data_IF_123087767765
#
_entry.id   IF_123087767765
#
_cell.length_a   1.000
_cell.length_b   1.000
_cell.length_c   1.000
_cell.angle_alpha   90.00
_cell.angle_beta   90.00
_cell.angle_gamma   90.00
#
_symmetry.space_group_name_H-M   'P 1'
#
loop_
_entity.id
_entity.type
_entity.pdbx_description
1 polymer ?
2 non-polymer ?
3 water ?
#
# COMPACT_ATOMS: atom_id res chain seq x y z
N UNK A 8 -19.88 1.67 24.42
CA UNK A 8 -18.78 1.75 23.47
C UNK A 8 -18.16 3.15 23.45
N UNK A 9 -17.05 3.27 22.72
CA UNK A 9 -16.37 4.55 22.56
C UNK A 9 -15.92 4.73 21.13
N UNK A 10 -15.05 5.71 20.90
CA UNK A 10 -14.55 5.96 19.56
C UNK A 10 -13.13 6.53 19.55
N UNK A 11 -12.41 6.29 18.47
CA UNK A 11 -11.07 6.83 18.30
C UNK A 11 -11.12 8.27 17.80
N UNK A 12 -10.59 9.19 18.60
CA UNK A 12 -10.52 10.59 18.19
C UNK A 12 -9.39 10.83 17.19
N UNK A 13 -8.19 10.40 17.55
CA UNK A 13 -7.01 10.69 16.74
C UNK A 13 -6.07 9.50 16.63
N UNK A 14 -5.34 9.42 15.52
CA UNK A 14 -4.33 8.39 15.30
C UNK A 14 -3.11 8.97 14.57
N UNK A 15 -2.03 9.21 15.31
CA UNK A 15 -0.84 9.83 14.72
C UNK A 15 0.45 9.02 14.98
N UNK A 16 1.53 9.41 14.30
CA UNK A 16 2.82 8.76 14.47
C UNK A 16 3.94 9.76 14.73
N UNK A 17 4.73 9.51 15.77
CA UNK A 17 5.84 10.38 16.13
C UNK A 17 7.17 9.68 15.88
N UNK A 18 8.12 10.40 15.28
CA UNK A 18 9.45 9.84 15.02
C UNK A 18 10.49 10.33 16.03
N UNK A 19 11.33 9.43 16.50
CA UNK A 19 12.48 9.81 17.30
C UNK A 19 13.62 10.16 16.36
N UNK A 20 13.88 11.45 16.18
CA UNK A 20 14.87 11.90 15.22
C UNK A 20 16.29 11.81 15.76
N UNK A 21 17.26 11.96 14.88
CA UNK A 21 18.66 11.86 15.24
C UNK A 21 19.32 13.24 15.20
N UNK A 22 18.59 14.24 15.70
CA UNK A 22 19.07 15.61 15.72
C UNK A 22 19.60 16.02 17.10
N UNK A 25 15.71 18.77 13.68
CA UNK A 25 14.78 17.72 14.08
C UNK A 25 13.92 17.25 12.90
N UNK A 26 14.54 16.46 12.02
CA UNK A 26 13.89 16.00 10.80
C UNK A 26 14.02 14.48 10.65
N UNK A 27 12.92 13.80 10.29
CA UNK A 27 12.95 12.34 10.11
C UNK A 27 13.80 11.91 8.91
N UNK A 28 15.11 12.14 8.98
CA UNK A 28 16.02 11.68 7.93
C UNK A 28 16.86 10.51 8.45
N UNK A 29 16.97 9.46 7.65
CA UNK A 29 17.67 8.25 8.07
C UNK A 29 18.58 7.70 6.97
N UNK A 30 19.45 6.76 7.35
CA UNK A 30 20.33 6.10 6.39
C UNK A 30 20.47 4.61 6.69
N UNK A 31 21.38 3.94 5.98
CA UNK A 31 21.59 2.51 6.17
C UNK A 31 22.08 2.19 7.58
N UNK A 32 21.50 1.14 8.17
CA UNK A 32 21.90 0.71 9.50
C UNK A 32 21.26 1.53 10.61
N UNK A 33 20.64 2.65 10.26
CA UNK A 33 20.01 3.51 11.26
C UNK A 33 18.77 2.85 11.85
N UNK A 34 18.51 3.16 13.11
CA UNK A 34 17.31 2.66 13.78
C UNK A 34 16.20 3.69 13.73
N UNK A 35 15.15 3.38 12.97
CA UNK A 35 13.97 4.20 12.93
C UNK A 35 13.03 3.78 14.05
N UNK A 36 12.81 4.68 14.99
CA UNK A 36 11.96 4.37 16.13
C UNK A 36 11.03 5.55 16.43
N UNK A 37 10.01 5.28 17.24
CA UNK A 37 9.06 6.30 17.61
C UNK A 37 7.87 5.68 18.30
N UNK A 38 6.81 6.47 18.45
CA UNK A 38 5.60 6.02 19.14
C UNK A 38 4.39 6.18 18.25
N UNK A 39 3.48 5.21 18.33
CA UNK A 39 2.18 5.34 17.69
C UNK A 39 1.21 5.94 18.71
N UNK A 40 0.76 7.16 18.43
CA UNK A 40 -0.13 7.88 19.35
C UNK A 40 -1.60 7.62 19.05
N UNK A 41 -2.36 7.33 20.10
CA UNK A 41 -3.77 6.98 19.95
C UNK A 41 -4.63 7.68 21.01
N UNK A 42 -5.49 8.59 20.57
CA UNK A 42 -6.39 9.29 21.48
C UNK A 42 -7.82 8.76 21.34
N UNK A 43 -8.45 8.43 22.46
CA UNK A 43 -9.76 7.78 22.44
C UNK A 43 -10.71 8.40 23.46
N UNK A 44 -11.98 8.48 23.09
CA UNK A 44 -13.03 8.89 24.01
C UNK A 44 -13.87 7.67 24.38
N UNK A 45 -14.21 7.55 25.65
CA UNK A 45 -14.95 6.41 26.12
C UNK A 45 -14.08 5.17 26.22
N UNK A 46 -14.55 4.07 25.64
CA UNK A 46 -13.83 2.82 25.72
C UNK A 46 -13.92 2.03 24.41
N UNK A 47 -12.78 1.54 23.93
CA UNK A 47 -12.77 0.74 22.71
C UNK A 47 -12.05 -0.59 22.92
N UNK A 48 -12.43 -1.60 22.13
CA UNK A 48 -11.71 -2.87 22.13
C UNK A 48 -10.87 -2.98 20.87
N UNK A 49 -9.63 -3.45 21.05
CA UNK A 49 -8.68 -3.51 19.95
C UNK A 49 -8.23 -4.95 19.68
N UNK A 50 -8.37 -5.38 18.43
CA UNK A 50 -7.97 -6.72 18.03
C UNK A 50 -6.46 -6.79 17.91
N UNK A 51 -5.89 -5.77 17.27
CA UNK A 51 -4.46 -5.72 17.02
C UNK A 51 -4.03 -4.32 16.61
N UNK A 52 -2.77 -4.01 16.87
CA UNK A 52 -2.16 -2.77 16.41
C UNK A 52 -0.81 -3.10 15.77
N UNK A 53 -0.74 -3.01 14.46
CA UNK A 53 0.47 -3.41 13.74
C UNK A 53 1.12 -2.23 13.02
N UNK A 54 2.43 -2.33 12.79
CA UNK A 54 3.14 -1.34 11.98
C UNK A 54 3.71 -2.00 10.72
N UNK A 55 3.74 -1.23 9.64
CA UNK A 55 4.30 -1.71 8.39
C UNK A 55 5.21 -0.65 7.78
N UNK A 56 6.50 -0.95 7.74
CA UNK A 56 7.47 -0.05 7.13
C UNK A 56 7.80 -0.51 5.72
N UNK A 57 7.90 0.43 4.79
CA UNK A 57 8.20 0.10 3.41
C UNK A 57 8.90 1.26 2.71
N UNK A 58 9.76 0.92 1.76
CA UNK A 58 10.38 1.89 0.89
C UNK A 58 10.42 1.33 -0.51
N UNK A 59 10.05 2.14 -1.50
CA UNK A 59 9.96 1.67 -2.87
C UNK A 59 10.05 2.80 -3.89
N UNK A 60 10.36 2.43 -5.12
CA UNK A 60 10.27 3.36 -6.24
C UNK A 60 8.88 3.23 -6.82
N UNK A 61 8.27 4.34 -7.20
CA UNK A 61 6.87 4.31 -7.61
C UNK A 61 6.64 5.21 -8.81
N UNK A 62 5.84 4.72 -9.75
CA UNK A 62 5.51 5.50 -10.92
C UNK A 62 4.01 5.43 -11.26
N UNK A 63 3.37 6.60 -11.25
CA UNK A 63 1.98 6.74 -11.63
C UNK A 63 1.83 7.15 -13.08
N UNK A 64 0.88 6.54 -13.78
CA UNK A 64 0.53 6.99 -15.12
C UNK A 64 -0.89 6.58 -15.46
N UNK A 65 -1.56 7.39 -16.27
CA UNK A 65 -2.92 7.11 -16.69
C UNK A 65 -2.97 6.91 -18.20
N UNK A 66 -3.98 6.19 -18.66
CA UNK A 66 -4.17 5.98 -20.09
C UNK A 66 -5.64 6.07 -20.44
N UNK A 67 -5.95 6.85 -21.47
CA UNK A 67 -7.32 7.12 -21.86
C UNK A 67 -7.87 6.02 -22.76
N UNK A 68 -9.11 5.62 -22.50
CA UNK A 68 -9.75 4.57 -23.27
C UNK A 68 -11.04 5.09 -23.89
N UNK A 69 -11.45 4.47 -24.99
CA UNK A 69 -12.66 4.86 -25.71
C UNK A 69 -12.66 6.34 -26.11
N UNK A 74 -18.17 6.83 -25.13
CA UNK A 74 -18.24 6.57 -23.69
C UNK A 74 -16.87 6.28 -23.09
N UNK A 75 -16.07 7.33 -22.95
CA UNK A 75 -14.68 7.20 -22.54
C UNK A 75 -14.50 7.24 -21.02
N UNK A 76 -13.33 6.80 -20.58
CA UNK A 76 -12.96 6.86 -19.17
C UNK A 76 -11.44 6.85 -19.08
N UNK A 77 -10.92 6.97 -17.85
CA UNK A 77 -9.48 6.98 -17.65
C UNK A 77 -9.03 5.84 -16.74
N UNK A 78 -8.13 5.01 -17.26
CA UNK A 78 -7.60 3.89 -16.49
C UNK A 78 -6.30 4.27 -15.76
N UNK A 79 -6.30 4.06 -14.45
CA UNK A 79 -5.15 4.40 -13.61
C UNK A 79 -4.20 3.22 -13.39
N UNK A 80 -2.90 3.49 -13.50
CA UNK A 80 -1.89 2.47 -13.26
C UNK A 80 -0.83 2.94 -12.26
N UNK A 81 -0.21 1.98 -11.57
CA UNK A 81 0.90 2.26 -10.67
C UNK A 81 1.88 1.09 -10.66
N UNK A 82 3.17 1.40 -10.75
CA UNK A 82 4.20 0.39 -10.75
C UNK A 82 5.22 0.65 -9.65
N UNK A 83 5.50 -0.37 -8.85
CA UNK A 83 6.41 -0.22 -7.71
C UNK A 83 7.54 -1.24 -7.73
N UNK A 84 8.69 -0.83 -7.21
CA UNK A 84 9.81 -1.73 -6.98
C UNK A 84 10.27 -1.57 -5.54
N UNK A 85 10.12 -2.63 -4.74
CA UNK A 85 10.40 -2.53 -3.31
C UNK A 85 11.89 -2.59 -2.97
N UNK A 86 12.32 -1.66 -2.12
CA UNK A 86 13.70 -1.63 -1.65
C UNK A 86 13.78 -2.12 -0.21
N UNK A 87 12.69 -1.98 0.52
CA UNK A 87 12.67 -2.29 1.95
C UNK A 87 11.26 -2.61 2.43
N UNK A 88 11.18 -3.58 3.34
CA UNK A 88 9.89 -4.00 3.89
C UNK A 88 10.08 -4.61 5.27
N UNK A 89 9.22 -4.21 6.21
CA UNK A 89 9.31 -4.71 7.57
C UNK A 89 7.99 -4.55 8.32
N UNK A 90 7.53 -5.64 8.91
CA UNK A 90 6.29 -5.62 9.70
C UNK A 90 6.59 -5.96 11.16
N UNK A 91 5.73 -5.49 12.05
CA UNK A 91 5.82 -5.85 13.46
C UNK A 91 4.49 -5.57 14.17
N UNK A 92 4.17 -6.39 15.16
CA UNK A 92 2.94 -6.21 15.91
C UNK A 92 3.20 -5.48 17.22
N UNK A 93 2.32 -4.54 17.56
CA UNK A 93 2.47 -3.76 18.77
C UNK A 93 1.45 -4.16 19.83
N UNK A 94 0.28 -4.61 19.39
CA UNK A 94 -0.78 -5.06 20.30
C UNK A 94 -1.44 -6.34 19.82
N UNK A 95 -1.54 -7.32 20.72
CA UNK A 95 -2.24 -8.57 20.47
C UNK A 95 -1.63 -9.52 19.44
N UNK A 96 -2.46 -10.44 18.96
CA UNK A 96 -2.06 -11.46 18.00
C UNK A 96 -0.84 -12.24 18.49
N UNK A 107 -8.97 -9.92 22.59
CA UNK A 107 -9.05 -8.48 22.39
C UNK A 107 -8.41 -7.70 23.55
N UNK A 108 -8.04 -6.46 23.29
CA UNK A 108 -7.47 -5.57 24.30
C UNK A 108 -8.37 -4.36 24.50
N UNK A 109 -8.54 -3.95 25.76
CA UNK A 109 -9.47 -2.86 26.07
C UNK A 109 -8.72 -1.59 26.42
N UNK A 110 -9.16 -0.48 25.83
CA UNK A 110 -8.53 0.81 26.04
C UNK A 110 -9.57 1.87 26.42
N UNK A 111 -9.24 2.68 27.43
CA UNK A 111 -10.16 3.70 27.92
C UNK A 111 -9.74 5.10 27.49
N UNK A 112 -10.49 6.10 27.95
CA UNK A 112 -10.27 7.48 27.54
C UNK A 112 -8.88 7.99 27.87
N UNK A 113 -8.42 8.98 27.11
CA UNK A 113 -7.10 9.55 27.30
C UNK A 113 -6.13 9.21 26.19
N UNK A 114 -4.91 9.71 26.30
CA UNK A 114 -3.88 9.47 25.30
C UNK A 114 -3.13 8.17 25.57
N UNK A 115 -2.81 7.45 24.51
CA UNK A 115 -2.09 6.19 24.64
C UNK A 115 -0.91 6.16 23.66
N UNK A 116 0.23 5.67 24.15
CA UNK A 116 1.45 5.64 23.35
C UNK A 116 2.00 4.23 23.24
N UNK A 117 2.41 3.85 22.03
CA UNK A 117 2.95 2.53 21.78
C UNK A 117 4.24 2.60 20.97
N UNK A 118 5.35 2.34 21.63
CA UNK A 118 6.66 2.50 21.03
C UNK A 118 6.95 1.42 19.98
N UNK A 119 7.59 1.83 18.89
CA UNK A 119 8.01 0.90 17.86
C UNK A 119 9.47 1.16 17.52
N UNK A 120 10.15 0.13 17.02
CA UNK A 120 11.55 0.28 16.66
C UNK A 120 11.99 -0.81 15.69
N UNK A 121 12.55 -0.40 14.55
CA UNK A 121 13.12 -1.33 13.59
C UNK A 121 14.40 -0.74 13.03
N UNK A 122 15.08 -1.50 12.18
CA UNK A 122 16.33 -1.01 11.62
C UNK A 122 16.37 -1.15 10.11
N UNK A 123 17.04 -0.19 9.47
CA UNK A 123 17.18 -0.21 8.02
C UNK A 123 18.34 -1.14 7.65
N UNK A 124 18.22 -1.80 6.49
CA UNK A 124 19.26 -2.72 6.01
C UNK A 124 20.62 -2.04 5.90
N UNK A 125 21.68 -2.77 6.24
CA UNK A 125 23.01 -2.19 6.17
C UNK A 125 23.48 -2.13 4.72
N UNK A 126 22.78 -2.85 3.85
CA UNK A 126 22.96 -2.71 2.41
C UNK A 126 22.50 -1.32 1.99
N UNK A 127 23.13 -0.76 0.94
CA UNK A 127 22.73 0.57 0.46
C UNK A 127 21.27 0.64 0.03
N UNK A 128 20.59 1.73 0.37
CA UNK A 128 19.19 1.91 -0.01
C UNK A 128 19.04 3.08 -0.96
N UNK A 129 17.95 3.07 -1.73
CA UNK A 129 17.68 4.16 -2.66
C UNK A 129 17.35 5.43 -1.89
N UNK A 130 17.86 6.55 -2.38
CA UNK A 130 17.61 7.86 -1.77
C UNK A 130 16.22 8.38 -2.13
N UNK A 131 15.54 9.01 -1.18
CA UNK A 131 14.21 9.57 -1.44
C UNK A 131 14.27 10.63 -2.53
N UNK A 132 13.24 10.65 -3.38
CA UNK A 132 13.18 11.58 -4.50
C UNK A 132 11.74 11.80 -4.95
N UNK A 133 11.46 12.99 -5.48
CA UNK A 133 10.14 13.30 -6.00
C UNK A 133 10.23 13.87 -7.41
N UNK A 134 9.99 13.02 -8.40
CA UNK A 134 9.96 13.46 -9.78
C UNK A 134 8.54 13.88 -10.10
N UNK A 135 8.16 13.83 -11.37
CA UNK A 135 6.81 14.26 -11.74
C UNK A 135 5.90 13.07 -12.01
N UNK A 136 6.47 11.95 -12.44
CA UNK A 136 5.70 10.72 -12.52
C UNK A 136 6.46 9.57 -11.87
N UNK A 137 7.66 9.84 -11.38
CA UNK A 137 8.43 8.85 -10.68
C UNK A 137 8.89 9.37 -9.35
N UNK A 138 9.12 8.46 -8.41
CA UNK A 138 9.52 8.84 -7.06
C UNK A 138 9.99 7.66 -6.23
N UNK A 139 10.79 7.96 -5.22
CA UNK A 139 11.18 6.98 -4.22
C UNK A 139 10.72 7.47 -2.87
N UNK A 140 9.92 6.67 -2.18
CA UNK A 140 9.33 7.06 -0.90
C UNK A 140 9.49 5.97 0.15
N UNK A 141 9.71 6.41 1.39
CA UNK A 141 9.74 5.53 2.55
C UNK A 141 8.64 5.97 3.51
N UNK A 142 7.96 5.03 4.14
CA UNK A 142 6.95 5.39 5.11
C UNK A 142 6.72 4.31 6.17
N UNK A 143 6.16 4.73 7.30
CA UNK A 143 5.73 3.82 8.34
C UNK A 143 4.22 3.90 8.44
N UNK A 144 3.56 2.75 8.36
CA UNK A 144 2.10 2.69 8.39
C UNK A 144 1.62 2.08 9.71
N UNK A 145 0.67 2.73 10.36
CA UNK A 145 0.10 2.21 11.60
C UNK A 145 -1.31 1.68 11.35
N UNK A 146 -1.53 0.40 11.66
CA UNK A 146 -2.80 -0.24 11.34
C UNK A 146 -3.56 -0.67 12.59
N UNK A 147 -4.78 -0.16 12.75
CA UNK A 147 -5.60 -0.44 13.91
C UNK A 147 -6.78 -1.35 13.56
N UNK A 148 -6.84 -2.50 14.22
CA UNK A 148 -7.91 -3.45 13.99
C UNK A 148 -8.84 -3.55 15.20
N UNK A 149 -10.13 -3.36 14.97
CA UNK A 149 -11.11 -3.42 16.02
C UNK A 149 -12.27 -4.33 15.63
N UNK A 150 -12.83 -5.05 16.61
CA UNK A 150 -14.03 -5.86 16.39
C UNK A 150 -15.22 -5.01 15.93
N UNK A 151 -15.91 -5.48 14.90
CA UNK A 151 -17.09 -4.82 14.34
C UNK A 151 -16.81 -3.40 13.82
N UNK A 152 -15.56 -3.16 13.43
CA UNK A 152 -15.20 -1.89 12.79
C UNK A 152 -14.19 -2.12 11.68
N UNK A 153 -14.21 -1.24 10.68
CA UNK A 153 -13.30 -1.34 9.55
C UNK A 153 -11.89 -0.93 9.94
N UNK A 154 -10.88 -1.60 9.35
CA UNK A 154 -9.48 -1.28 9.62
C UNK A 154 -9.13 0.16 9.28
N UNK A 155 -8.37 0.80 10.16
CA UNK A 155 -7.93 2.19 9.93
C UNK A 155 -6.41 2.24 9.88
N UNK A 156 -5.88 2.92 8.87
CA UNK A 156 -4.44 3.02 8.70
C UNK A 156 -3.98 4.46 8.56
N UNK A 157 -2.80 4.75 9.11
CA UNK A 157 -2.20 6.07 9.03
C UNK A 157 -0.77 5.92 8.52
N UNK A 158 -0.47 6.53 7.38
CA UNK A 158 0.85 6.39 6.76
C UNK A 158 1.64 7.70 6.83
N UNK A 159 2.75 7.67 7.56
CA UNK A 159 3.61 8.83 7.70
C UNK A 159 4.95 8.61 7.01
N UNK A 160 5.35 9.57 6.19
CA UNK A 160 6.55 9.44 5.37
C UNK A 160 7.80 9.90 6.11
N UNK A 161 8.89 9.17 5.93
CA UNK A 161 10.19 9.61 6.42
C UNK A 161 11.21 9.55 5.29
N UNK A 162 12.26 10.36 5.42
CA UNK A 162 13.24 10.48 4.35
C UNK A 162 14.45 9.58 4.59
N UNK A 163 14.90 8.93 3.52
CA UNK A 163 16.11 8.11 3.58
C UNK A 163 17.15 8.64 2.60
N UNK A 164 18.34 8.94 3.14
CA UNK A 164 19.46 9.36 2.33
C UNK A 164 20.73 8.68 2.80
N UNK A 165 21.40 7.97 1.88
CA UNK A 165 22.60 7.23 2.24
C UNK A 165 23.74 8.16 2.61
N UNK A 166 24.55 7.73 3.57
CA UNK A 166 25.71 8.51 3.98
C UNK A 166 26.89 8.17 3.08
N UNK A 167 27.80 9.13 2.93
CA UNK A 167 28.90 9.01 1.98
C UNK A 167 29.82 7.82 2.30
N UNK A 168 30.26 7.12 1.26
CA UNK A 168 31.16 5.99 1.42
C UNK A 168 32.43 6.22 0.59
N UNK A 169 33.57 6.19 1.27
CA UNK A 169 34.84 6.42 0.61
C UNK A 169 35.41 5.14 0.01
N UNK A 170 34.65 4.06 0.12
CA UNK A 170 35.04 2.79 -0.50
C UNK A 170 33.98 2.28 -1.46
N UNK A 171 33.53 3.15 -2.36
CA UNK A 171 32.49 2.82 -3.33
C UNK A 171 33.07 2.28 -4.63
N UNK A 172 32.66 1.07 -5.01
CA UNK A 172 33.15 0.43 -6.23
C UNK A 172 32.60 1.08 -7.49
N UNK A 173 33.13 0.70 -8.64
CA UNK A 173 32.67 1.23 -9.92
C UNK A 173 32.52 0.12 -10.96
N UNK B 8 20.72 -16.24 -17.82
CA UNK B 8 19.57 -15.57 -17.23
C UNK B 8 18.74 -14.86 -18.31
N UNK B 9 17.59 -14.35 -17.91
CA UNK B 9 16.71 -13.60 -18.79
C UNK B 9 16.16 -12.39 -18.07
N UNK B 10 15.13 -11.77 -18.64
CA UNK B 10 14.51 -10.61 -18.02
C UNK B 10 13.04 -10.49 -18.35
N UNK B 11 12.28 -9.86 -17.46
CA UNK B 11 10.86 -9.61 -17.67
C UNK B 11 10.66 -8.41 -18.59
N UNK B 12 10.03 -8.65 -19.74
CA UNK B 12 9.73 -7.58 -20.68
C UNK B 12 8.56 -6.72 -20.21
N UNK B 13 7.43 -7.37 -19.94
CA UNK B 13 6.20 -6.66 -19.59
C UNK B 13 5.42 -7.34 -18.47
N UNK B 14 4.67 -6.54 -17.70
CA UNK B 14 3.81 -7.06 -16.65
C UNK B 14 2.52 -6.25 -16.60
N UNK B 15 1.44 -6.83 -17.12
CA UNK B 15 0.17 -6.12 -17.19
C UNK B 15 -0.99 -6.90 -16.54
N UNK B 16 -2.12 -6.22 -16.38
CA UNK B 16 -3.31 -6.84 -15.82
C UNK B 16 -4.51 -6.58 -16.72
N UNK B 17 -5.23 -7.65 -17.04
CA UNK B 17 -6.42 -7.54 -17.87
C UNK B 17 -7.67 -7.86 -17.07
N UNK B 18 -8.70 -7.03 -17.24
CA UNK B 18 -9.98 -7.24 -16.58
C UNK B 18 -11.01 -7.82 -17.54
N UNK B 19 -11.77 -8.80 -17.06
CA UNK B 19 -12.93 -9.30 -17.81
C UNK B 19 -14.13 -8.42 -17.50
N UNK B 20 -14.49 -7.55 -18.44
CA UNK B 20 -15.54 -6.57 -18.24
C UNK B 20 -16.93 -7.19 -18.42
N UNK B 21 -17.94 -6.45 -18.00
CA UNK B 21 -19.32 -6.92 -18.06
C UNK B 21 -20.14 -6.18 -19.12
N UNK B 25 -17.31 -3.56 -21.17
CA UNK B 25 -16.30 -2.78 -21.87
C UNK B 25 -15.45 -1.96 -20.91
N UNK B 26 -16.01 -1.69 -19.72
CA UNK B 26 -15.35 -0.88 -18.70
C UNK B 26 -15.34 -1.61 -17.37
N UNK B 27 -14.19 -1.62 -16.66
CA UNK B 27 -14.10 -2.32 -15.37
C UNK B 27 -14.92 -1.67 -14.26
N UNK B 28 -16.25 -1.69 -14.41
CA UNK B 28 -17.15 -1.19 -13.38
C UNK B 28 -17.85 -2.35 -12.70
N UNK B 29 -17.88 -2.33 -11.37
CA UNK B 29 -18.44 -3.45 -10.61
C UNK B 29 -19.34 -3.00 -9.47
N UNK B 30 -20.09 -3.94 -8.90
CA UNK B 30 -20.93 -3.68 -7.75
C UNK B 30 -20.86 -4.84 -6.76
N UNK B 31 -21.71 -4.81 -5.73
CA UNK B 31 -21.69 -5.88 -4.73
C UNK B 31 -22.07 -7.23 -5.34
N UNK B 32 -21.35 -8.27 -4.95
CA UNK B 32 -21.60 -9.61 -5.45
C UNK B 32 -21.00 -9.91 -6.81
N UNK B 33 -20.50 -8.88 -7.50
CA UNK B 33 -19.93 -9.03 -8.83
C UNK B 33 -18.58 -9.76 -8.83
N UNK B 34 -18.28 -10.43 -9.94
CA UNK B 34 -17.02 -11.14 -10.08
C UNK B 34 -15.97 -10.30 -10.76
N UNK B 35 -14.95 -9.89 -10.02
CA UNK B 35 -13.81 -9.25 -10.63
C UNK B 35 -12.85 -10.36 -10.99
N UNK B 36 -12.69 -10.59 -12.28
CA UNK B 36 -11.81 -11.65 -12.75
C UNK B 36 -11.01 -11.13 -13.93
N UNK B 37 -9.96 -11.87 -14.27
CA UNK B 37 -9.11 -11.46 -15.38
C UNK B 37 -7.85 -12.29 -15.39
N UNK B 38 -6.87 -11.82 -16.16
CA UNK B 38 -5.61 -12.53 -16.33
C UNK B 38 -4.50 -11.58 -15.90
N UNK B 39 -3.47 -12.12 -15.23
CA UNK B 39 -2.24 -11.38 -14.96
C UNK B 39 -1.26 -11.68 -16.09
N UNK B 40 -0.97 -10.75 -16.98
CA UNK B 40 -0.10 -11.17 -18.07
C UNK B 40 1.35 -10.80 -17.79
N UNK B 41 2.19 -11.75 -18.15
CA UNK B 41 3.62 -11.68 -17.90
C UNK B 41 4.37 -12.03 -19.18
N UNK B 42 5.06 -11.05 -19.74
CA UNK B 42 5.82 -11.26 -20.97
C UNK B 42 7.31 -11.34 -20.64
N UNK B 43 7.99 -12.35 -21.16
CA UNK B 43 9.36 -12.63 -20.75
C UNK B 43 10.28 -12.90 -21.95
N UNK B 44 11.49 -12.38 -21.88
CA UNK B 44 12.52 -12.69 -22.87
C UNK B 44 13.57 -13.58 -22.21
N UNK B 45 14.01 -14.61 -22.91
CA UNK B 45 14.98 -15.55 -22.37
C UNK B 45 14.34 -16.46 -21.35
N UNK B 46 14.97 -16.57 -20.19
CA UNK B 46 14.48 -17.45 -19.13
C UNK B 46 14.68 -16.82 -17.76
N UNK B 47 13.63 -16.83 -16.95
CA UNK B 47 13.70 -16.26 -15.61
C UNK B 47 13.27 -17.27 -14.55
N UNK B 48 13.75 -17.09 -13.32
CA UNK B 48 13.30 -17.90 -12.21
C UNK B 48 12.33 -17.08 -11.36
N UNK B 49 11.21 -17.70 -10.98
CA UNK B 49 10.18 -16.99 -10.24
C UNK B 49 9.91 -17.65 -8.90
N UNK B 50 10.02 -16.87 -7.83
CA UNK B 50 9.77 -17.37 -6.48
C UNK B 50 8.27 -17.46 -6.20
N UNK B 51 7.54 -16.43 -6.59
CA UNK B 51 6.10 -16.36 -6.36
C UNK B 51 5.43 -15.30 -7.21
N UNK B 52 4.16 -15.51 -7.51
CA UNK B 52 3.34 -14.50 -8.19
C UNK B 52 1.99 -14.38 -7.49
N UNK B 53 1.81 -13.28 -6.76
CA UNK B 53 0.61 -13.09 -5.96
C UNK B 53 -0.21 -11.90 -6.44
N UNK B 54 -1.51 -11.94 -6.16
CA UNK B 54 -2.37 -10.78 -6.41
C UNK B 54 -2.93 -10.27 -5.09
N UNK B 55 -3.14 -8.97 -5.02
CA UNK B 55 -3.72 -8.35 -3.83
C UNK B 55 -4.79 -7.36 -4.25
N UNK B 56 -6.03 -7.67 -3.89
CA UNK B 56 -7.16 -6.79 -4.19
C UNK B 56 -7.53 -5.97 -2.96
N UNK B 57 -7.80 -4.69 -3.15
CA UNK B 57 -8.14 -3.82 -2.05
C UNK B 57 -9.02 -2.65 -2.51
N UNK B 58 -9.89 -2.21 -1.61
CA UNK B 58 -10.66 -1.00 -1.82
C UNK B 58 -10.70 -0.25 -0.52
N UNK B 59 -10.48 1.06 -0.57
CA UNK B 59 -10.43 1.85 0.65
C UNK B 59 -10.67 3.34 0.38
N UNK B 60 -11.03 4.06 1.44
CA UNK B 60 -11.08 5.52 1.40
C UNK B 60 -9.75 6.05 1.92
N UNK B 61 -9.23 7.10 1.28
CA UNK B 61 -7.90 7.60 1.59
C UNK B 61 -7.89 9.12 1.57
N UNK B 62 -7.12 9.71 2.49
CA UNK B 62 -6.98 11.15 2.56
C UNK B 62 -5.51 11.55 2.63
N UNK B 63 -5.06 12.32 1.65
CA UNK B 63 -3.70 12.83 1.62
C UNK B 63 -3.68 14.25 2.19
N UNK B 64 -2.68 14.59 2.99
CA UNK B 64 -2.50 15.99 3.36
C UNK B 64 -1.07 16.26 3.77
N UNK B 65 -0.60 17.47 3.46
CA UNK B 65 0.77 17.86 3.78
C UNK B 65 0.78 18.86 4.91
N UNK B 66 1.87 18.87 5.67
CA UNK B 66 2.03 19.83 6.76
C UNK B 66 3.47 20.34 6.84
N UNK B 67 3.62 21.67 6.89
CA UNK B 67 4.94 22.28 6.89
C UNK B 67 5.54 22.38 8.30
N UNK B 68 6.81 22.02 8.42
CA UNK B 68 7.50 22.06 9.70
C UNK B 68 8.78 22.87 9.61
N UNK B 69 9.22 23.41 10.75
CA UNK B 69 10.42 24.23 10.84
C UNK B 69 10.38 25.42 9.88
N UNK B 73 16.63 27.79 9.64
CA UNK B 73 15.31 27.19 9.43
C UNK B 73 15.37 26.14 8.33
N UNK B 74 16.01 25.02 8.63
CA UNK B 74 16.05 23.88 7.71
C UNK B 74 14.68 23.20 7.66
N UNK B 75 13.75 23.83 6.95
CA UNK B 75 12.36 23.40 6.96
C UNK B 75 12.10 22.32 5.93
N UNK B 76 10.98 21.63 6.08
CA UNK B 76 10.57 20.58 5.16
C UNK B 76 9.06 20.40 5.20
N UNK B 77 8.55 19.50 4.36
CA UNK B 77 7.13 19.22 4.31
C UNK B 77 6.86 17.77 4.67
N UNK B 78 6.05 17.56 5.70
CA UNK B 78 5.71 16.22 6.15
C UNK B 78 4.41 15.73 5.49
N UNK B 79 4.50 14.58 4.82
CA UNK B 79 3.34 14.00 4.14
C UNK B 79 2.63 12.97 5.00
N UNK B 80 1.30 13.05 5.03
CA UNK B 80 0.49 12.09 5.77
C UNK B 80 -0.57 11.49 4.86
N UNK B 81 -1.00 10.27 5.19
CA UNK B 81 -2.10 9.61 4.48
C UNK B 81 -2.89 8.76 5.46
N UNK B 82 -4.21 8.85 5.38
CA UNK B 82 -5.06 8.09 6.27
C UNK B 82 -6.03 7.25 5.44
N UNK B 83 -6.08 5.95 5.74
CA UNK B 83 -6.92 5.04 4.96
C UNK B 83 -7.87 4.23 5.83
N UNK B 84 -9.05 3.94 5.28
CA UNK B 84 -10.00 3.03 5.91
C UNK B 84 -10.43 1.96 4.90
N UNK B 85 -10.09 0.71 5.20
CA UNK B 85 -10.31 -0.39 4.27
C UNK B 85 -11.76 -0.89 4.23
N UNK B 86 -12.29 -1.05 3.01
CA UNK B 86 -13.64 -1.57 2.81
C UNK B 86 -13.60 -3.02 2.33
N UNK B 87 -12.49 -3.40 1.71
CA UNK B 87 -12.38 -4.71 1.08
C UNK B 87 -10.92 -5.12 0.97
N UNK B 88 -10.65 -6.39 1.19
CA UNK B 88 -9.30 -6.92 1.10
C UNK B 88 -9.31 -8.41 0.78
N UNK B 89 -8.47 -8.82 -0.17
CA UNK B 89 -8.39 -10.23 -0.55
C UNK B 89 -7.08 -10.55 -1.27
N UNK B 90 -6.40 -11.60 -0.82
CA UNK B 90 -5.16 -12.05 -1.44
C UNK B 90 -5.32 -13.44 -2.04
N UNK B 91 -4.48 -13.77 -3.02
CA UNK B 91 -4.49 -15.08 -3.66
C UNK B 91 -3.14 -15.35 -4.31
N UNK B 92 -2.71 -16.62 -4.30
CA UNK B 92 -1.44 -17.01 -4.90
C UNK B 92 -1.65 -17.64 -6.27
N UNK B 93 -0.83 -17.24 -7.23
CA UNK B 93 -0.91 -17.76 -8.59
C UNK B 93 0.27 -18.69 -8.91
N UNK B 94 1.40 -18.44 -8.27
CA UNK B 94 2.60 -19.28 -8.45
C UNK B 94 3.26 -19.54 -7.10
N UNK B 95 3.52 -20.82 -6.81
CA UNK B 95 4.20 -21.22 -5.58
C UNK B 95 3.39 -20.95 -4.33
N UNK B 107 12.66 -20.57 -7.72
CA UNK B 107 12.07 -21.85 -7.34
C UNK B 107 11.32 -22.47 -8.51
N UNK B 108 10.60 -21.64 -9.27
CA UNK B 108 9.87 -22.10 -10.44
C UNK B 108 10.41 -21.42 -11.70
N UNK B 109 10.49 -22.15 -12.81
CA UNK B 109 11.10 -21.64 -14.04
C UNK B 109 10.09 -21.31 -15.14
N UNK B 110 10.30 -20.14 -15.76
CA UNK B 110 9.45 -19.67 -16.86
C UNK B 110 10.32 -19.29 -18.05
N UNK B 111 9.91 -19.69 -19.25
CA UNK B 111 10.72 -19.45 -20.44
C UNK B 111 10.16 -18.32 -21.29
N UNK B 112 10.79 -18.07 -22.42
CA UNK B 112 10.46 -16.93 -23.27
C UNK B 112 9.03 -16.98 -23.79
N UNK B 113 8.48 -15.82 -24.09
CA UNK B 113 7.12 -15.70 -24.60
C UNK B 113 6.15 -15.10 -23.61
N UNK B 114 4.89 -14.96 -24.01
CA UNK B 114 3.86 -14.39 -23.15
C UNK B 114 3.21 -15.47 -22.29
N UNK B 115 2.94 -15.13 -21.03
CA UNK B 115 2.28 -16.04 -20.10
C UNK B 115 1.14 -15.34 -19.40
N UNK B 116 0.02 -16.05 -19.27
CA UNK B 116 -1.17 -15.48 -18.65
C UNK B 116 -1.64 -16.34 -17.49
N UNK B 117 -2.02 -15.69 -16.39
CA UNK B 117 -2.44 -16.39 -15.19
C UNK B 117 -3.75 -15.81 -14.67
N UNK B 118 -4.83 -16.58 -14.86
CA UNK B 118 -6.17 -16.11 -14.52
C UNK B 118 -6.39 -15.99 -13.01
N UNK B 119 -7.09 -14.93 -12.61
CA UNK B 119 -7.46 -14.72 -11.23
C UNK B 119 -8.95 -14.40 -11.13
N UNK B 120 -9.55 -14.71 -9.99
CA UNK B 120 -10.97 -14.43 -9.79
C UNK B 120 -11.35 -14.37 -8.32
N UNK B 121 -11.98 -13.28 -7.93
CA UNK B 121 -12.52 -13.14 -6.58
C UNK B 121 -13.90 -12.47 -6.62
N UNK B 122 -14.52 -12.29 -5.46
CA UNK B 122 -15.84 -11.68 -5.36
C UNK B 122 -15.89 -10.53 -4.37
N UNK B 123 -16.67 -9.51 -4.72
CA UNK B 123 -16.85 -8.37 -3.85
C UNK B 123 -17.92 -8.72 -2.84
N UNK B 124 -17.78 -8.22 -1.60
CA UNK B 124 -18.78 -8.50 -0.59
C UNK B 124 -20.16 -8.07 -1.04
N UNK B 125 -21.20 -8.85 -0.73
CA UNK B 125 -22.54 -8.50 -1.16
C UNK B 125 -23.12 -7.39 -0.29
N UNK B 126 -22.47 -7.13 0.83
CA UNK B 126 -22.76 -5.96 1.65
C UNK B 126 -22.44 -4.71 0.82
N UNK B 127 -23.15 -3.61 1.08
CA UNK B 127 -22.93 -2.37 0.32
C UNK B 127 -21.47 -1.89 0.36
N UNK B 128 -20.98 -1.43 -0.78
CA UNK B 128 -19.60 -0.95 -0.88
C UNK B 128 -19.55 0.53 -1.16
N UNK B 129 -18.44 1.16 -0.79
CA UNK B 129 -18.24 2.57 -1.04
C UNK B 129 -18.09 2.83 -2.54
N UNK B 130 -18.70 3.92 -3.00
CA UNK B 130 -18.61 4.31 -4.40
C UNK B 130 -17.28 5.00 -4.67
N UNK B 131 -16.67 4.70 -5.81
CA UNK B 131 -15.40 5.31 -6.21
C UNK B 131 -15.53 6.82 -6.39
N UNK B 132 -14.49 7.55 -5.98
CA UNK B 132 -14.48 9.00 -6.07
C UNK B 132 -13.05 9.52 -6.11
N UNK B 133 -12.85 10.64 -6.80
CA UNK B 133 -11.54 11.28 -6.85
C UNK B 133 -11.64 12.76 -6.53
N UNK B 134 -11.37 13.11 -5.27
CA UNK B 134 -11.30 14.50 -4.86
C UNK B 134 -9.86 14.94 -5.00
N UNK B 135 -9.46 16.00 -4.29
CA UNK B 135 -8.09 16.46 -4.44
C UNK B 135 -7.25 16.05 -3.21
N UNK B 136 -7.91 15.85 -2.07
CA UNK B 136 -7.25 15.24 -0.93
C UNK B 136 -8.05 14.08 -0.35
N UNK B 137 -9.19 13.78 -0.97
CA UNK B 137 -9.95 12.61 -0.58
C UNK B 137 -10.27 11.76 -1.80
N UNK B 138 -10.45 10.46 -1.58
CA UNK B 138 -10.78 9.55 -2.66
C UNK B 138 -11.16 8.17 -2.15
N UNK B 139 -11.91 7.45 -2.98
CA UNK B 139 -12.19 6.04 -2.76
C UNK B 139 -11.68 5.28 -3.98
N UNK B 140 -10.78 4.33 -3.77
CA UNK B 140 -10.17 3.62 -4.88
C UNK B 140 -10.19 2.12 -4.65
N UNK B 141 -10.44 1.38 -5.72
CA UNK B 141 -10.35 -0.07 -5.71
C UNK B 141 -9.31 -0.48 -6.72
N UNK B 142 -8.48 -1.46 -6.38
CA UNK B 142 -7.47 -1.91 -7.32
C UNK B 142 -7.04 -3.36 -7.06
N UNK B 143 -6.49 -3.97 -8.10
CA UNK B 143 -5.85 -5.27 -8.00
C UNK B 143 -4.36 -5.10 -8.34
N UNK B 144 -3.48 -5.50 -7.44
CA UNK B 144 -2.05 -5.37 -7.71
C UNK B 144 -1.41 -6.75 -7.87
N UNK B 145 -0.54 -6.87 -8.86
CA UNK B 145 0.17 -8.11 -9.13
C UNK B 145 1.61 -8.00 -8.65
N UNK B 146 2.02 -8.94 -7.79
CA UNK B 146 3.33 -8.89 -7.15
C UNK B 146 4.22 -10.03 -7.62
N UNK B 147 5.36 -9.70 -8.21
CA UNK B 147 6.27 -10.71 -8.73
C UNK B 147 7.54 -10.84 -7.90
N UNK B 148 7.79 -12.04 -7.39
CA UNK B 148 8.98 -12.29 -6.58
C UNK B 148 9.97 -13.19 -7.32
N UNK B 149 11.20 -12.71 -7.44
CA UNK B 149 12.26 -13.45 -8.11
C UNK B 149 13.53 -13.53 -7.27
N UNK B 150 14.24 -14.64 -7.35
CA UNK B 150 15.54 -14.80 -6.69
C UNK B 150 16.56 -13.78 -7.19
N UNK B 151 17.28 -13.16 -6.27
CA UNK B 151 18.34 -12.18 -6.57
C UNK B 151 17.81 -10.97 -7.34
N UNK B 152 16.54 -10.67 -7.16
CA UNK B 152 15.92 -9.49 -7.77
C UNK B 152 14.93 -8.84 -6.82
N UNK B 153 14.76 -7.53 -6.95
CA UNK B 153 13.83 -6.79 -6.10
C UNK B 153 12.39 -7.06 -6.51
N UNK B 154 11.48 -7.09 -5.52
CA UNK B 154 10.05 -7.30 -5.81
C UNK B 154 9.48 -6.21 -6.71
N UNK B 155 8.68 -6.62 -7.69
CA UNK B 155 8.05 -5.70 -8.61
C UNK B 155 6.53 -5.82 -8.53
N UNK B 156 5.84 -4.69 -8.42
CA UNK B 156 4.39 -4.70 -8.30
C UNK B 156 3.72 -3.78 -9.32
N UNK B 157 2.56 -4.22 -9.80
CA UNK B 157 1.76 -3.44 -10.74
C UNK B 157 0.33 -3.30 -10.24
N UNK B 158 -0.10 -2.06 -10.03
CA UNK B 158 -1.42 -1.80 -9.47
C UNK B 158 -2.37 -1.23 -10.53
N UNK B 159 -3.43 -1.98 -10.83
CA UNK B 159 -4.43 -1.52 -11.79
C UNK B 159 -5.76 -1.24 -11.08
N UNK B 160 -6.32 -0.07 -11.33
CA UNK B 160 -7.54 0.37 -10.65
C UNK B 160 -8.81 -0.05 -11.39
N UNK B 161 -9.81 -0.47 -10.64
CA UNK B 161 -11.14 -0.69 -11.20
C UNK B 161 -12.19 0.10 -10.43
N UNK B 162 -13.30 0.41 -11.07
CA UNK B 162 -14.33 1.27 -10.49
C UNK B 162 -15.47 0.46 -9.85
N UNK B 163 -15.90 0.90 -8.67
CA UNK B 163 -17.03 0.27 -7.98
C UNK B 163 -18.16 1.27 -7.78
N UNK B 164 -19.35 0.93 -8.28
CA UNK B 164 -20.54 1.74 -8.07
C UNK B 164 -21.75 0.87 -7.79
N UNK B 165 -22.40 1.12 -6.66
CA UNK B 165 -23.55 0.32 -6.25
C UNK B 165 -24.76 0.54 -7.16
N UNK B 166 -25.56 -0.51 -7.33
CA UNK B 166 -26.76 -0.40 -8.16
C UNK B 166 -27.92 0.16 -7.35
N UNK B 167 -28.83 0.85 -8.03
CA UNK B 167 -29.93 1.52 -7.35
C UNK B 167 -30.85 0.49 -6.68
N UNK B 168 -31.29 0.81 -5.46
CA UNK B 168 -32.17 -0.07 -4.72
C UNK B 168 -33.44 0.67 -4.30
N UNK B 169 -34.60 0.12 -4.65
CA UNK B 169 -35.86 0.77 -4.31
C UNK B 169 -36.28 0.39 -2.89
N UNK B 170 -35.44 -0.39 -2.21
CA UNK B 170 -35.69 -0.76 -0.83
C UNK B 170 -34.51 -0.35 0.05
N UNK B 171 -34.10 0.90 -0.08
CA UNK B 171 -32.96 1.41 0.68
C UNK B 171 -33.40 2.02 2.00
N UNK B 172 -32.88 1.49 3.11
CA UNK B 172 -33.22 1.96 4.47
C UNK B 172 -32.57 3.30 4.80
N UNK B 173 -32.97 3.89 5.92
CA UNK B 173 -32.41 5.17 6.35
C UNK B 173 -32.07 5.15 7.85
#
# INVERSE_FOLDING_TARGET
GAMGSMVLGKVKSLTISFDCLNDSNVPVYSSGDTVSGRVNLEVTGEIRVKSLKIHARGHAKVRWTESRNAGSNTAYTQNYTEEVEYFNHKDILIGHERDDDNSEEGFHTIHSGRHEYAFSFELPQTPLATSFEGRHGSVRYWVKAELHRPWLLPVKLKKEFTVFEHIDINTPSLLSPQAGTKEKT
GAMGSMVLGKVKSLTISFDCLNDSNVPVYSSGDTVSGRVNLEVTGEIRVKSLKIHARGHAKVRWTESRNAGSNTAYTQNYTEEVEYFNHKDILIGHERDDDNSEEGFHTIHSGRHEYAFSFELPQTPLATSFEGRHGSVRYWVKAELHRPWLLPVKLKKEFTVFEHIDINTPSLLSPQAGTKEKT
#
